data_IF_240122875383
#
_entry.id   IF_240122875383
#
_cell.length_a   1.000
_cell.length_b   1.000
_cell.length_c   1.000
_cell.angle_alpha   90.00
_cell.angle_beta   90.00
_cell.angle_gamma   90.00
#
_symmetry.space_group_name_H-M   'P 1'
#
loop_
_entity.id
_entity.type
_entity.pdbx_description
1 polymer ?
#
# COMPACT_ATOMS: atom_id res chain seq x y z
N UNK A 1 -14.48 9.00 17.78
CA UNK A 1 -13.96 9.85 16.56
C UNK A 1 -13.13 8.72 15.59
N UNK A 2 -13.27 7.89 15.27
CA UNK A 2 -11.92 7.36 14.68
C UNK A 2 -12.45 7.32 12.74
N UNK A 3 -13.58 6.46 12.55
CA UNK A 3 -14.04 6.65 11.87
C UNK A 3 -14.67 7.68 10.42
N UNK A 4 -14.53 9.40 11.19
CA UNK A 4 -14.23 10.28 10.45
C UNK A 4 -12.79 10.71 9.82
N UNK A 5 -11.93 10.60 11.06
CA UNK A 5 -10.36 10.35 10.76
C UNK A 5 -10.14 9.68 9.47
N UNK A 6 -10.30 8.25 9.57
CA UNK A 6 -10.57 7.10 8.15
C UNK A 6 -11.23 7.95 7.37
N UNK A 7 -12.44 8.13 7.23
CA UNK A 7 -12.98 8.61 5.77
C UNK A 7 -12.06 9.90 5.39
N UNK A 8 -11.46 11.19 6.27
CA UNK A 8 -10.09 12.24 5.58
C UNK A 8 -9.37 11.12 5.44
N UNK A 9 -8.26 10.16 6.22
CA UNK A 9 -7.44 9.79 5.23
C UNK A 9 -7.56 8.95 4.31
N UNK A 10 -8.90 7.89 3.77
CA UNK A 10 -9.07 7.55 2.65
C UNK A 10 -9.30 8.69 1.22
N UNK A 11 -9.88 9.87 1.99
CA UNK A 11 -10.38 11.03 0.96
C UNK A 11 -8.66 11.74 0.22
N UNK A 12 -7.89 11.58 1.27
CA UNK A 12 -6.64 12.37 1.38
C UNK A 12 -5.31 11.10 0.30
N UNK A 13 -5.67 10.26 1.19
CA UNK A 13 -5.08 9.28 0.32
C UNK A 13 -5.29 9.06 -1.16
N UNK A 14 -6.52 9.37 -2.03
CA UNK A 14 -7.19 9.34 -3.26
C UNK A 14 -6.70 10.19 -3.71
N UNK A 15 -6.75 11.61 -2.71
CA UNK A 15 -6.34 12.83 -3.92
C UNK A 15 -4.68 12.84 -4.55
N UNK A 16 -4.01 12.08 -3.02
CA UNK A 16 -2.40 11.77 -3.42
C UNK A 16 -2.41 10.74 -4.26
N UNK A 17 -2.82 9.75 -4.74
CA UNK A 17 -2.78 8.82 -6.07
C UNK A 17 -2.91 9.66 -7.20
N UNK A 18 -4.09 10.43 -7.30
CA UNK A 18 -4.08 11.54 -8.77
C UNK A 18 -3.06 12.21 -8.92
N UNK A 19 -2.72 12.67 -7.70
CA UNK A 19 -1.31 13.57 -8.02
C UNK A 19 -0.32 12.87 -8.59
N UNK A 20 0.66 11.92 -7.76
CA UNK A 20 1.43 11.06 -7.69
C UNK A 20 1.13 10.55 -9.33
N UNK A 21 0.25 9.97 -10.18
CA UNK A 21 0.02 9.66 -11.44
C UNK A 21 0.16 10.80 -12.18
N UNK A 22 -0.48 11.75 -11.69
CA UNK A 22 -0.11 13.33 -12.83
C UNK A 22 1.30 13.54 -12.64
N UNK A 23 2.12 13.40 -11.53
CA UNK A 23 3.45 13.66 -11.43
C UNK A 23 4.18 12.55 -12.24
N UNK A 24 3.61 11.11 -12.65
CA UNK A 24 4.37 10.61 -13.37
C UNK A 24 4.79 10.57 -14.70
N UNK A 25 5.62 11.42 -15.13
CA UNK A 25 5.87 11.48 -16.56
C UNK A 25 6.27 10.25 -16.95
N UNK A 26 5.83 9.77 -18.32
CA UNK A 26 6.30 8.64 -18.85
C UNK A 26 7.54 8.78 -19.82
N UNK A 27 8.18 9.83 -19.76
CA UNK A 27 9.53 10.02 -20.38
C UNK A 27 10.85 10.24 -19.69
N UNK A 28 10.56 10.65 -18.59
CA UNK A 28 11.22 10.50 -17.77
C UNK A 28 11.49 9.18 -16.81
N UNK A 29 12.46 8.55 -16.69
CA UNK A 29 12.91 7.11 -16.50
C UNK A 29 12.84 7.30 -15.11
N UNK A 30 13.11 8.30 -14.44
CA UNK A 30 13.19 9.07 -12.57
C UNK A 30 12.10 9.65 -12.58
N UNK A 31 11.37 9.63 -12.79
CA UNK A 31 9.85 10.13 -11.91
C UNK A 31 9.60 9.50 -10.78
N UNK A 32 9.32 8.00 -10.95
CA UNK A 32 9.03 7.50 -9.53
C UNK A 32 9.56 7.30 -8.29
N UNK A 33 10.98 8.12 -8.45
CA UNK A 33 11.49 7.93 -7.67
C UNK A 33 11.98 9.38 -7.06
N UNK A 34 11.95 10.72 -8.01
CA UNK A 34 11.73 11.61 -7.98
C UNK A 34 10.15 11.87 -6.90
N UNK A 35 9.19 11.19 -7.39
CA UNK A 35 7.99 11.40 -6.25
C UNK A 35 8.22 10.71 -4.90
N UNK A 36 9.25 9.86 -4.73
CA UNK A 36 9.50 9.03 -3.31
C UNK A 36 10.49 10.01 -2.49
N UNK A 37 11.15 10.48 -2.95
CA UNK A 37 11.99 11.60 -2.38
C UNK A 37 11.16 12.49 -1.96
N UNK A 38 10.13 13.57 -2.81
CA UNK A 38 9.67 14.57 -2.21
C UNK A 38 8.99 13.73 -1.42
N UNK A 39 8.10 12.81 -1.19
CA UNK A 39 6.87 12.06 -0.07
C UNK A 39 7.53 12.08 0.81
N UNK A 40 8.99 11.27 1.06
CA UNK A 40 9.52 11.17 2.21
C UNK A 40 10.22 12.24 2.67
N UNK A 41 10.77 13.57 2.16
CA UNK A 41 11.13 14.64 2.69
C UNK A 41 9.89 15.57 3.61
N UNK A 42 8.40 15.50 2.44
CA UNK A 42 7.64 16.57 2.92
C UNK A 42 7.12 15.43 4.30
N UNK A 43 6.73 14.14 4.24
CA UNK A 43 5.87 13.47 5.26
C UNK A 43 7.41 13.47 6.35
N UNK A 44 8.52 13.35 6.29
CA UNK A 44 10.01 13.66 7.24
C UNK A 44 9.48 14.93 8.22
N UNK A 45 9.67 16.11 7.44
CA UNK A 45 9.43 17.16 7.98
C UNK A 45 8.04 17.32 8.91
N UNK A 46 7.01 16.88 8.05
CA UNK A 46 5.71 16.85 8.80
C UNK A 46 6.19 16.13 10.00
N UNK A 47 6.44 15.30 10.17
CA UNK A 47 7.10 14.00 11.55
C UNK A 47 8.04 15.15 11.99
N UNK A 48 8.69 15.58 12.15
CA UNK A 48 9.59 16.61 12.98
C UNK A 48 8.49 17.84 13.29
N UNK A 49 7.72 18.34 12.32
CA UNK A 49 7.06 19.16 12.85
C UNK A 49 5.69 18.67 14.05
N UNK A 50 5.22 17.77 14.26
CA UNK A 50 4.38 16.80 14.96
C UNK A 50 5.41 16.15 16.45
N UNK A 51 6.68 16.02 16.21
CA UNK A 51 7.14 15.34 17.49
C UNK A 51 7.17 16.37 18.92
N UNK A 52 7.02 17.55 19.09
CA UNK A 52 7.17 18.51 19.69
C UNK A 52 5.73 17.89 20.73
N UNK A 53 4.33 17.82 20.06
CA UNK A 53 3.24 17.50 19.84
C UNK A 53 2.42 16.07 20.63
N UNK A 54 4.17 15.40 20.76
CA UNK A 54 3.56 13.95 20.42
C UNK A 54 3.78 13.64 22.22
N UNK A 55 2.37 13.25 22.71
CA UNK A 55 2.53 12.95 23.45
C UNK A 55 3.62 11.57 24.71
N UNK A 56 4.11 10.95 23.95
CA UNK A 56 5.09 10.26 24.31
C UNK A 56 6.29 10.25 24.83
N UNK A 57 6.50 11.55 25.12
CA UNK A 57 8.05 11.92 25.77
C UNK A 57 8.84 11.46 25.13
N UNK A 58 9.03 10.90 23.63
CA UNK A 58 9.91 10.65 23.26
C UNK A 58 10.88 11.62 22.69
N UNK A 59 11.88 11.86 23.48
CA UNK A 59 13.21 12.83 22.51
C UNK A 59 13.60 12.26 20.99
N UNK A 60 13.56 13.54 20.41
CA UNK A 60 14.33 13.38 18.93
C UNK A 60 15.30 12.12 18.58
N UNK A 61 16.21 11.84 19.77
CA UNK A 61 17.42 11.80 19.59
C UNK A 61 17.57 10.11 20.35
N UNK A 62 16.41 9.58 20.02
CA UNK A 62 16.73 8.03 20.45
C UNK A 62 16.87 6.72 19.84
N UNK A 63 18.01 6.96 19.23
CA UNK A 63 19.18 6.73 18.28
C UNK A 63 18.90 4.75 18.19
N UNK A 64 18.51 4.37 18.87
CA UNK A 64 18.31 2.69 19.17
C UNK A 64 16.66 2.61 17.90
N UNK A 65 15.69 3.39 18.77
CA UNK A 65 14.20 3.67 17.76
C UNK A 65 14.68 3.48 16.17
N UNK A 66 15.80 4.59 15.83
CA UNK A 66 16.19 4.74 14.39
C UNK A 66 16.64 3.40 14.02
N UNK A 67 17.31 2.84 14.40
CA UNK A 67 18.14 1.49 13.91
C UNK A 67 16.75 0.46 13.86
N UNK A 68 15.95 0.39 15.19
CA UNK A 68 15.02 -0.92 15.19
C UNK A 68 13.97 -0.97 14.28
N UNK A 69 13.54 0.37 14.14
CA UNK A 69 12.51 0.78 12.53
C UNK A 69 12.80 0.78 11.46
N UNK A 70 14.50 0.90 11.06
CA UNK A 70 15.04 0.97 10.06
C UNK A 70 14.34 -0.15 8.95
N UNK A 71 14.68 -1.37 8.95
CA UNK A 71 14.25 -2.54 8.16
C UNK A 71 12.86 -2.24 7.73
N UNK A 72 12.07 -1.95 8.70
CA UNK A 72 10.28 -1.48 8.65
C UNK A 72 10.19 -0.48 7.61
N UNK A 73 11.06 0.58 8.10
CA UNK A 73 10.93 1.84 7.23
C UNK A 73 11.42 1.60 5.54
N UNK A 74 12.32 0.92 5.38
CA UNK A 74 13.24 0.28 4.42
C UNK A 74 11.98 -0.62 3.20
N UNK A 75 11.26 -1.17 4.08
CA UNK A 75 9.93 -2.22 3.69
C UNK A 75 9.22 -1.32 2.76
N UNK A 76 8.83 -0.30 3.61
CA UNK A 76 7.61 0.85 3.41
C UNK A 76 7.89 1.59 2.22
N UNK A 77 9.55 1.91 2.17
CA UNK A 77 9.72 3.19 1.07
C UNK A 77 10.21 1.93 -0.06
N UNK A 78 10.50 0.76 -0.22
CA UNK A 78 10.14 -0.08 -1.01
C UNK A 78 9.32 -0.18 -1.85
N UNK A 79 8.34 -1.02 -1.15
CA UNK A 79 6.44 -0.85 -1.20
C UNK A 79 6.26 0.41 -2.02
N UNK A 80 6.76 1.81 -1.37
CA UNK A 80 6.05 2.99 -2.32
C UNK A 80 7.18 3.11 -3.31
N UNK A 81 7.82 2.47 -3.31
CA UNK A 81 8.71 3.26 -4.68
C UNK A 81 8.49 2.03 -5.88
N UNK A 82 7.91 0.79 -5.64
CA UNK A 82 7.55 -0.10 -6.60
C UNK A 82 6.09 0.35 -7.32
N UNK A 83 5.39 0.71 -5.84
CA UNK A 83 3.89 1.40 -6.50
C UNK A 83 3.60 2.43 -7.36
N UNK A 84 4.85 3.24 -7.08
CA UNK A 84 5.21 4.48 -7.81
C UNK A 84 5.52 4.02 -9.31
N UNK A 85 6.02 3.37 -9.39
CA UNK A 85 6.42 2.61 -10.70
C UNK A 85 5.22 2.32 -11.50
N UNK A 86 5.01 1.30 -10.76
CA UNK A 86 3.44 0.68 -11.37
C UNK A 86 2.78 1.62 -12.10
N UNK A 87 2.44 2.57 -11.47
CA UNK A 87 1.53 3.99 -11.84
C UNK A 87 1.64 4.47 -13.43
N UNK A 88 3.16 4.68 -13.98
CA UNK A 88 3.08 4.61 -14.86
C UNK A 88 2.29 3.44 -16.13
N UNK A 89 2.07 2.08 -15.66
CA UNK A 89 1.74 1.48 -17.04
C UNK A 89 -0.11 0.80 -16.13
N UNK A 90 -0.32 1.63 -15.06
CA UNK A 90 -1.82 1.57 -14.96
C UNK A 90 -2.57 2.48 -14.55
N UNK A 91 -3.52 2.04 -14.88
CA UNK A 91 -4.89 3.90 -14.41
C UNK A 91 -4.50 3.50 -13.08
N UNK A 92 -4.70 5.00 -11.78
CA UNK A 92 -5.18 4.76 -10.55
C UNK A 92 -6.02 4.20 -10.59
N UNK A 93 -7.41 4.12 -11.25
CA UNK A 93 -8.43 3.77 -10.89
C UNK A 93 -8.12 2.01 -10.80
N UNK A 94 -7.07 1.03 -10.96
CA UNK A 94 -6.82 0.19 -11.04
C UNK A 94 -5.76 0.11 -9.63
N UNK A 95 -4.88 0.75 -9.45
CA UNK A 95 -3.51 0.23 -8.75
C UNK A 95 -4.17 0.73 -7.37
N UNK A 96 -4.98 1.99 -7.67
CA UNK A 96 -4.46 2.81 -5.99
C UNK A 96 -6.14 1.41 -4.88
N UNK A 97 -7.32 0.76 -5.26
CA UNK A 97 -7.47 -0.48 -5.18
C UNK A 97 -6.92 -1.39 -4.30
N UNK A 98 -6.26 -1.97 -5.18
CA UNK A 98 -5.26 -3.28 -4.89
C UNK A 98 -4.24 -2.94 -4.25
N UNK A 99 -3.23 -1.35 -4.23
CA UNK A 99 -2.50 -1.04 -3.24
C UNK A 99 -2.83 -0.89 -1.80
N UNK A 100 -4.46 -0.06 -1.33
CA UNK A 100 -4.75 -0.04 -0.74
C UNK A 100 -5.41 -1.17 0.12
N UNK A 101 -5.91 -2.39 -0.22
CA UNK A 101 -5.94 -3.86 -0.02
C UNK A 101 -4.61 -4.37 0.35
N UNK A 102 -3.68 -3.56 1.00
CA UNK A 102 -2.59 -4.53 1.78
C UNK A 102 -3.13 -4.60 3.03
N UNK A 103 -3.66 -3.95 3.84
CA UNK A 103 -4.49 -4.51 4.81
C UNK A 103 -4.98 -5.83 5.04
N UNK A 104 -5.52 -5.71 4.13
CA UNK A 104 -6.20 -7.51 3.61
C UNK A 104 -5.49 -8.45 3.22
N UNK A 105 -4.58 -7.98 2.76
CA UNK A 105 -3.23 -8.67 2.77
C UNK A 105 -2.58 -9.82 3.43
N UNK A 106 -2.12 -8.59 4.72
CA UNK A 106 -1.51 -8.71 5.99
C UNK A 106 -2.50 -9.49 7.03
N UNK A 107 -3.81 -8.94 6.89
CA UNK A 107 -4.91 -9.83 7.53
C UNK A 107 -4.51 -11.64 7.17
N UNK A 108 -4.93 -11.30 5.84
CA UNK A 108 -4.44 -13.06 5.31
C UNK A 108 -3.40 -13.79 5.56
N UNK A 109 -1.60 -12.85 5.59
CA UNK A 109 -1.04 -13.37 6.25
C UNK A 109 -0.87 -13.73 7.58
N UNK A 110 -1.67 -13.36 8.37
CA UNK A 110 -1.35 -13.40 9.84
C UNK A 110 -2.18 -14.41 10.35
N UNK A 111 -3.61 -14.57 9.39
CA UNK A 111 -4.55 -16.11 9.73
C UNK A 111 -3.82 -17.24 9.51
N UNK A 112 -3.15 -17.14 7.94
CA UNK A 112 -2.10 -18.18 7.92
C UNK A 112 -1.06 -18.43 8.72
N UNK A 113 -0.36 -17.88 9.37
CA UNK A 113 0.77 -17.43 10.58
C UNK A 113 0.02 -18.39 11.70
N UNK A 114 -1.03 -18.14 11.88
CA UNK A 114 -1.56 -18.75 13.10
C UNK A 114 -2.66 -19.85 13.14
N UNK A 115 -2.82 -19.97 11.79
CA UNK A 115 -3.16 -21.57 11.61
C UNK A 115 -1.78 -22.72 11.08
N UNK A 116 -0.60 -22.14 10.94
CA UNK A 116 0.58 -23.08 10.60
C UNK A 116 1.73 -23.66 12.16
N UNK A 117 0.95 -22.00 12.94
CA UNK A 117 2.18 -22.30 14.16
C UNK A 117 0.69 -23.20 15.38
N UNK A 118 -0.33 -23.89 14.46
CA UNK A 118 -1.49 -24.96 15.39
C UNK A 118 -2.03 -23.56 16.45
N UNK A 119 -2.61 -21.93 16.34
CA UNK A 119 -3.27 -21.59 17.42
C UNK A 119 -4.17 -21.33 16.32
N UNK A 120 -5.12 -21.85 16.19
CA UNK A 120 -6.20 -21.89 15.42
C UNK A 120 -7.48 -20.94 16.34
N UNK A 121 -7.50 -21.21 17.42
CA UNK A 121 -8.11 -20.18 18.22
C UNK A 121 -7.84 -19.28 18.54
N UNK A 122 -6.97 -18.82 18.37
CA UNK A 122 -6.31 -17.20 18.29
C UNK A 122 -7.37 -16.45 17.24
N UNK A 123 -7.26 -17.15 15.93
CA UNK A 123 -7.92 -16.38 15.00
C UNK A 123 -9.12 -16.14 15.50
N UNK A 124 -10.13 -16.70 16.31
CA UNK A 124 -11.27 -15.97 16.67
C UNK A 124 -11.29 -14.87 17.63
N UNK A 125 -10.45 -14.69 18.96
CA UNK A 125 -9.97 -13.70 19.64
C UNK A 125 -9.32 -12.44 18.89
N UNK A 126 -8.67 -12.85 17.96
CA UNK A 126 -7.98 -11.78 17.18
C UNK A 126 -9.05 -10.71 16.22
N UNK A 127 -9.36 -11.76 15.53
CA UNK A 127 -10.70 -11.32 14.15
C UNK A 127 -11.92 -11.59 14.61
N UNK A 128 -13.05 -10.75 14.27
CA UNK A 128 -14.48 -11.16 14.45
C UNK A 128 -14.80 -11.29 13.04
N UNK A 129 -16.29 -12.05 13.05
CA UNK A 129 -16.60 -12.25 11.82
C UNK A 129 -17.33 -11.63 10.94
N UNK A 130 -16.94 -10.23 11.11
CA UNK A 130 -16.88 -8.58 10.48
C UNK A 130 -15.51 -8.55 9.38
N UNK A 131 -14.85 -8.89 10.63
CA UNK A 131 -13.37 -8.36 9.93
C UNK A 131 -12.84 -9.90 8.65
N UNK A 132 -13.66 -10.81 8.75
CA UNK A 132 -13.05 -11.84 7.76
C UNK A 132 -13.93 -11.73 6.64
N UNK A 133 -15.62 -11.88 6.95
CA UNK A 133 -16.26 -11.50 5.72
C UNK A 133 -15.55 -9.91 4.91
N UNK A 134 -15.32 -9.02 5.58
CA UNK A 134 -14.63 -7.98 5.32
C UNK A 134 -13.39 -7.89 4.22
N UNK A 135 -12.23 -8.61 4.79
CA UNK A 135 -10.84 -9.26 3.95
C UNK A 135 -11.46 -9.81 3.02
N UNK A 136 -12.23 -11.15 2.99
CA UNK A 136 -12.91 -11.99 2.47
C UNK A 136 -13.44 -10.91 1.00
N UNK A 137 -14.29 -10.12 1.03
CA UNK A 137 -14.91 -9.47 0.05
C UNK A 137 -14.06 -8.26 -0.71
N UNK A 138 -12.71 -7.94 0.43
CA UNK A 138 -11.75 -7.27 -0.62
C UNK A 138 -11.07 -8.06 -1.49
N UNK A 139 -10.73 -9.14 -0.89
CA UNK A 139 -9.30 -10.01 -1.31
C UNK A 139 -10.51 -10.79 -2.86
N UNK A 140 -11.93 -10.52 -3.18
CA UNK A 140 -12.63 -11.25 -3.78
C UNK A 140 -12.79 -9.92 -5.12
N UNK A 141 -12.73 -8.84 -4.32
CA UNK A 141 -12.72 -7.20 -5.13
C UNK A 141 -12.05 -7.31 -6.23
N UNK A 142 -10.47 -7.60 -5.47
CA UNK A 142 -9.20 -7.26 -6.14
C UNK A 142 -9.45 -8.21 -7.07
N UNK A 143 -9.62 -10.05 -7.09
CA UNK A 143 -9.92 -10.58 -8.33
C UNK A 143 -10.66 -10.53 -9.15
N UNK A 144 -12.09 -9.92 -8.89
CA UNK A 144 -12.88 -9.61 -9.96
C UNK A 144 -12.16 -8.16 -10.91
N UNK A 145 -11.82 -7.42 -10.27
CA UNK A 145 -10.86 -6.35 -10.91
C UNK A 145 -9.64 -6.75 -11.94
N UNK A 146 -8.98 -7.73 -11.56
CA UNK A 146 -7.84 -8.06 -12.04
C UNK A 146 -8.45 -9.07 -13.68
N UNK A 147 -9.73 -9.71 -13.31
CA UNK A 147 -10.51 -10.35 -14.31
C UNK A 147 -10.91 -9.21 -15.75
N UNK A 148 -11.50 -7.93 -14.67
CA UNK A 148 -12.28 -7.04 -15.28
C UNK A 148 -11.14 -6.17 -16.21
N UNK A 149 -9.95 -6.07 -15.89
CA UNK A 149 -8.80 -5.81 -16.36
C UNK A 149 -8.47 -6.60 -17.67
N UNK A 150 -8.19 -7.81 -17.36
CA UNK A 150 -7.44 -8.84 -18.29
C UNK A 150 -8.63 -8.57 -19.71
N UNK A 151 -9.91 -8.35 -19.42
CA UNK A 151 -11.06 -8.01 -20.60
C UNK A 151 -11.30 -7.44 -21.22
N UNK A 152 -10.88 -6.22 -20.58
CA UNK A 152 -10.14 -4.34 -21.23
C UNK A 152 -9.54 -4.28 -22.13
N UNK A 153 -8.38 -5.36 -21.93
CA UNK A 153 -7.62 -5.46 -23.14
C UNK A 153 -7.64 -6.10 -23.80
N UNK A 154 -8.36 -7.32 -24.31
CA UNK A 154 -9.14 -7.97 -25.42
C UNK A 154 -9.52 -7.08 -26.50
N UNK A 155 -10.37 -5.81 -25.60
CA UNK A 155 -11.67 -5.23 -26.19
C UNK A 155 -10.26 -4.64 -26.96
N UNK A 156 -9.35 -3.81 -26.89
CA UNK A 156 -8.71 -2.61 -27.09
C UNK A 156 -7.23 -2.82 -27.19
N UNK A 157 -7.28 -3.83 -28.13
CA UNK A 157 -5.99 -4.60 -29.03
C UNK A 157 -5.13 -3.42 -29.78
N UNK A 158 -5.23 -1.87 -30.13
CA UNK A 158 -4.81 -0.74 -30.86
C UNK A 158 -3.98 0.20 -29.86
N UNK A 159 -3.87 0.18 -28.59
CA UNK A 159 -3.79 1.20 -28.16
C UNK A 159 -2.48 0.77 -27.06
N UNK A 160 -0.96 1.75 -27.69
CA UNK A 160 0.61 1.74 -27.36
C UNK A 160 0.25 1.58 -25.87
N UNK A 161 -0.51 2.56 -24.50
CA UNK A 161 -0.61 2.57 -23.34
C UNK A 161 -0.89 1.49 -22.04
N UNK A 162 -1.58 0.15 -23.10
CA UNK A 162 -1.79 -0.91 -22.75
C UNK A 162 -0.91 -2.29 -22.95
N UNK A 163 0.37 -2.22 -23.38
CA UNK A 163 1.36 -3.15 -23.84
C UNK A 163 1.38 -4.17 -22.54
N UNK A 164 1.30 -3.89 -20.80
CA UNK A 164 1.83 -4.66 -20.54
C UNK A 164 0.26 -4.99 -19.41
N UNK A 165 -1.39 -4.56 -19.73
CA UNK A 165 -2.39 -4.77 -19.64
C UNK A 165 -2.33 -5.17 -18.03
N UNK A 166 -3.18 -6.91 -17.45
CA UNK A 166 -2.84 -7.16 -16.65
C UNK A 166 -1.31 -7.87 -16.05
N UNK A 167 -0.24 -7.76 -16.80
CA UNK A 167 0.82 -7.67 -16.25
C UNK A 167 1.28 -6.98 -15.68
N UNK A 168 0.77 -5.89 -16.04
CA UNK A 168 1.43 -4.55 -14.67
C UNK A 168 0.60 -4.95 -13.69
N UNK A 169 -0.16 -5.31 -12.74
CA UNK A 169 -0.85 -5.81 -12.42
C UNK A 169 0.35 -6.40 -10.96
N UNK A 170 1.40 -7.16 -11.67
CA UNK A 170 2.44 -7.27 -10.78
C UNK A 170 3.01 -6.30 -9.37
N UNK A 171 2.79 -4.97 -9.94
CA UNK A 171 3.32 -3.71 -9.38
C UNK A 171 2.65 -3.70 -8.06
N UNK A 172 1.55 -3.40 -8.25
CA UNK A 172 0.48 -3.35 -7.18
C UNK A 172 0.37 -4.19 -5.78
N UNK A 173 0.52 -5.67 -6.58
CA UNK A 173 0.84 -6.97 -5.80
C UNK A 173 1.85 -6.95 -5.04
N UNK A 174 3.01 -6.75 -5.72
CA UNK A 174 4.65 -6.75 -5.18
C UNK A 174 4.54 -5.78 -4.07
N UNK A 175 3.83 -4.21 -4.26
CA UNK A 175 3.57 -3.45 -3.56
C UNK A 175 3.28 -4.22 -2.14
N UNK A 176 1.67 -4.78 -2.07
CA UNK A 176 0.85 -5.28 -1.31
C UNK A 176 1.76 -6.23 -0.47
N UNK A 177 2.67 -7.03 -1.10
CA UNK A 177 3.57 -8.59 -0.74
C UNK A 177 4.54 -7.45 0.45
N UNK A 178 5.41 -6.58 -0.13
CA UNK A 178 6.48 -5.96 0.52
C UNK A 178 6.06 -5.25 1.80
N UNK A 179 4.70 -4.44 1.74
CA UNK A 179 3.91 -3.92 2.88
C UNK A 179 2.62 -4.48 3.77
N UNK A 180 3.30 -5.72 3.40
CA UNK A 180 2.83 -6.45 4.59
C UNK A 180 4.07 -7.57 4.88
N UNK A 181 5.00 -7.61 3.98
CA UNK A 181 6.32 -7.76 5.05
C UNK A 181 6.75 -6.62 5.89
N UNK A 182 6.58 -6.02 5.44
CA UNK A 182 7.10 -4.84 6.64
C UNK A 182 6.25 -4.61 7.81
N UNK A 183 4.48 -4.79 7.77
CA UNK A 183 3.94 -4.73 8.76
C UNK A 183 3.77 -5.97 9.61
N UNK A 184 4.39 -7.28 9.05
CA UNK A 184 4.92 -8.01 10.04
C UNK A 184 5.72 -8.41 10.55
N UNK A 185 6.85 -7.20 10.82
CA UNK A 185 8.10 -7.32 10.60
C UNK A 185 7.87 -6.11 11.92
N UNK A 186 6.92 -5.13 11.89
CA UNK A 186 6.51 -4.18 13.18
C UNK A 186 5.85 -4.76 14.27
#
# INVERSE_FOLDING_TARGET
MWFIYALIATLSWGCADLFYKKGTDENDRYSYLKIAVWVGLVMGVCAFALLPLAESGTSVLNLINLVNYAPVSLAYILSMVIGYAGMRYLEVSIISPVQNASGAFSSLVMILYFVAVGRIGAIADEFTVLDLVGTSVIAVGIILLAIVEKRKKIILTDEKKYHLGALALIFPLLYCLIDTIGTAAD
#
